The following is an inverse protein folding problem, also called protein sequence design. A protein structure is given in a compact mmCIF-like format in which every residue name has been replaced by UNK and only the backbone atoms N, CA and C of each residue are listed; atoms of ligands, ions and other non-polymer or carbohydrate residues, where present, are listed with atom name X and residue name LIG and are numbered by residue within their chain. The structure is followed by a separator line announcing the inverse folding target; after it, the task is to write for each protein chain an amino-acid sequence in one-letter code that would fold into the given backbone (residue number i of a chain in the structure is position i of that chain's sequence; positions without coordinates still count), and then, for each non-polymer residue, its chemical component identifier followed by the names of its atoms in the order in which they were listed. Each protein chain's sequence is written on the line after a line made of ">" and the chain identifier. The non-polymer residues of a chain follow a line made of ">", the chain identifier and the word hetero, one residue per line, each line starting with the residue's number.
data_IF_556142418202
#
_entry.id   IF_556142418202
#
_cell.length_a   1.000
_cell.length_b   1.000
_cell.length_c   1.000
_cell.angle_alpha   90.00
_cell.angle_beta   90.00
_cell.angle_gamma   90.00
#
_symmetry.space_group_name_H-M   'P 1'
#
loop_
_entity.id
_entity.type
_entity.pdbx_description
1 polymer ?
#
# COMPACT_ATOMS: atom_id res chain seq x y z
N UNK A 1 26.79 92.45 40.84
CA UNK A 1 26.95 91.49 40.58
C UNK A 1 25.68 90.97 39.53
N UNK A 2 25.79 91.25 38.31
CA UNK A 2 25.05 90.79 37.57
C UNK A 2 23.60 89.62 38.04
N UNK A 3 22.30 89.80 37.88
CA UNK A 3 21.29 89.24 38.44
C UNK A 3 21.02 88.63 37.29
N UNK A 4 21.48 88.73 35.93
CA UNK A 4 21.25 88.21 34.32
C UNK A 4 21.98 87.22 34.39
N UNK A 5 23.40 86.63 35.15
CA UNK A 5 23.75 85.42 34.76
C UNK A 5 23.29 84.49 35.70
N UNK A 6 22.24 84.47 37.02
CA UNK A 6 21.79 83.76 38.08
C UNK A 6 21.04 83.41 37.05
N UNK A 7 20.40 83.83 36.41
CA UNK A 7 18.75 83.43 35.91
C UNK A 7 18.90 82.53 34.85
N UNK A 8 20.18 82.64 33.73
CA UNK A 8 20.65 82.03 32.67
C UNK A 8 21.10 80.47 33.52
N UNK A 9 21.88 80.88 34.62
CA UNK A 9 22.57 79.38 35.22
C UNK A 9 21.17 78.38 35.97
N UNK A 10 19.80 79.14 36.58
CA UNK A 10 18.66 78.24 36.79
C UNK A 10 17.87 78.14 35.67
N UNK A 11 17.61 78.52 34.61
CA UNK A 11 17.13 77.81 33.38
C UNK A 11 17.74 77.05 32.71
N UNK A 12 19.54 76.71 32.76
CA UNK A 12 19.73 76.11 32.19
C UNK A 12 19.74 74.38 33.42
N UNK A 13 19.61 74.94 34.36
CA UNK A 13 19.31 73.24 35.29
C UNK A 13 18.12 72.53 35.40
N UNK A 14 17.07 73.56 35.06
CA UNK A 14 15.24 73.69 34.77
C UNK A 14 15.57 72.64 33.66
N UNK A 15 16.17 73.45 32.65
CA UNK A 15 16.24 72.56 31.38
C UNK A 15 16.70 71.71 31.28
N UNK A 16 17.91 71.13 32.09
CA UNK A 16 18.41 69.83 32.18
C UNK A 16 18.26 68.56 32.43
N UNK A 17 17.34 69.01 33.76
CA UNK A 17 16.44 68.35 34.53
C UNK A 17 15.16 67.49 33.79
N UNK A 18 14.45 68.38 32.82
CA UNK A 18 13.44 68.35 31.74
C UNK A 18 13.64 67.14 31.31
N UNK A 19 14.66 66.80 30.61
CA UNK A 19 15.45 65.50 30.06
C UNK A 19 15.89 64.53 29.93
N UNK A 20 15.70 64.49 31.54
CA UNK A 20 16.25 63.27 32.20
C UNK A 20 14.52 62.58 31.92
N UNK A 21 13.56 62.50 32.34
CA UNK A 21 11.77 61.70 32.11
C UNK A 21 11.74 61.61 30.69
N UNK A 22 12.88 60.41 30.40
CA UNK A 22 12.68 59.40 29.34
C UNK A 22 11.62 58.21 29.86
N UNK A 23 10.62 58.27 29.64
CA UNK A 23 9.73 56.97 29.98
C UNK A 23 10.77 55.94 29.59
N UNK A 24 11.27 55.32 30.48
CA UNK A 24 11.45 54.03 30.33
C UNK A 24 10.10 53.21 30.50
N UNK A 25 9.72 52.95 29.39
CA UNK A 25 8.37 51.93 29.55
C UNK A 25 8.93 50.57 29.49
N UNK A 26 9.26 50.11 30.83
CA UNK A 26 9.41 48.87 31.13
C UNK A 26 8.52 48.56 29.99
N UNK A 27 8.40 47.68 28.82
CA UNK A 27 8.05 46.50 28.40
C UNK A 27 8.99 45.44 29.29
N UNK A 28 8.59 44.86 30.12
CA UNK A 28 8.59 43.44 30.73
C UNK A 28 7.96 42.81 29.38
N UNK A 29 8.96 42.39 28.40
CA UNK A 29 8.39 40.80 27.66
C UNK A 29 8.58 40.10 29.16
N UNK A 30 7.18 39.49 29.47
CA UNK A 30 7.51 38.11 29.78
C UNK A 30 7.31 37.42 28.56
N UNK A 31 8.47 37.08 28.10
CA UNK A 31 8.79 35.72 27.51
C UNK A 31 8.82 34.70 28.40
N UNK A 32 7.45 34.39 28.55
CA UNK A 32 6.93 32.91 29.21
C UNK A 32 7.53 32.13 28.02
N UNK A 33 8.77 31.52 28.45
CA UNK A 33 9.34 30.34 28.01
C UNK A 33 8.28 29.70 28.73
N UNK A 34 7.03 29.44 27.93
CA UNK A 34 6.09 28.14 28.26
C UNK A 34 7.42 27.27 27.58
N UNK A 35 8.33 26.27 28.17
CA UNK A 35 9.21 25.42 27.29
C UNK A 35 7.89 24.40 27.63
N UNK A 36 7.26 24.28 26.29
CA UNK A 36 6.79 23.70 25.70
C UNK A 36 7.54 22.19 25.86
N UNK A 37 7.01 21.19 26.71
CA UNK A 37 7.89 19.93 26.85
C UNK A 37 7.07 19.35 25.74
N UNK A 38 7.77 19.20 24.87
CA UNK A 38 7.19 18.18 23.61
C UNK A 38 8.09 16.86 23.92
N UNK A 39 7.30 15.92 24.85
CA UNK A 39 7.45 14.85 24.91
C UNK A 39 6.64 13.56 23.67
N UNK A 40 7.27 12.78 23.22
CA UNK A 40 6.75 11.79 22.18
C UNK A 40 6.03 11.20 23.11
N UNK A 41 4.39 10.97 23.15
CA UNK A 41 4.06 9.70 24.16
C UNK A 41 4.65 8.40 23.43
N UNK A 42 4.76 6.92 24.15
CA UNK A 42 4.79 6.03 23.49
C UNK A 42 3.66 5.56 22.20
N UNK A 43 3.81 5.52 21.56
CA UNK A 43 2.76 4.60 20.24
C UNK A 43 1.10 4.04 21.49
N UNK A 44 1.06 4.11 22.25
CA UNK A 44 -0.05 2.88 23.09
C UNK A 44 -0.53 4.09 23.95
N UNK A 45 0.25 5.22 24.32
CA UNK A 45 -0.54 6.38 25.28
C UNK A 45 -0.61 7.55 24.03
N UNK A 46 -0.54 7.44 22.94
CA UNK A 46 -0.80 8.61 22.48
C UNK A 46 -2.18 8.99 22.29
N UNK A 47 -2.47 10.25 21.79
CA UNK A 47 -4.15 10.95 21.92
C UNK A 47 -4.99 9.61 20.63
N UNK A 48 -4.51 9.26 19.72
CA UNK A 48 -4.90 8.56 19.13
C UNK A 48 -3.83 7.28 18.72
N UNK A 49 -3.90 6.84 19.47
CA UNK A 49 -2.82 5.18 19.71
C UNK A 49 -2.95 4.11 18.70
N UNK A 50 -1.88 3.62 18.44
CA UNK A 50 -1.73 2.04 17.20
C UNK A 50 -1.83 1.17 18.40
N UNK A 51 -2.86 -0.02 18.79
CA UNK A 51 -2.41 -0.71 19.82
C UNK A 51 -1.72 -2.10 19.04
N UNK A 52 -0.83 -2.12 19.17
CA UNK A 52 -0.10 -3.80 18.35
C UNK A 52 -1.04 -4.82 18.46
N UNK A 53 -0.80 -5.61 17.53
CA UNK A 53 -0.75 -6.79 17.35
C UNK A 53 -0.79 -7.81 18.31
N UNK A 54 -1.82 -8.36 19.35
CA UNK A 54 -1.25 -9.63 20.22
C UNK A 54 -1.32 -11.00 19.15
N UNK A 55 -0.04 -11.31 18.36
CA UNK A 55 0.06 -12.71 17.92
C UNK A 55 1.17 -12.51 16.69
N UNK A 56 1.13 -13.62 16.09
CA UNK A 56 1.87 -13.11 14.87
C UNK A 56 1.00 -13.50 13.57
N UNK A 57 1.39 -12.37 12.58
CA UNK A 57 0.57 -12.64 11.25
C UNK A 57 1.16 -13.52 10.79
N UNK A 58 -0.01 -14.84 10.46
CA UNK A 58 0.99 -15.93 9.83
C UNK A 58 -0.31 -15.96 8.46
N UNK A 59 -0.30 -16.85 7.68
CA UNK A 59 -1.17 -17.53 6.30
C UNK A 59 -2.30 -18.22 6.64
N UNK A 60 -3.06 -18.30 6.46
CA UNK A 60 -5.16 -17.78 6.83
C UNK A 60 -4.84 -17.22 8.43
N UNK A 61 -4.16 -16.83 8.77
CA UNK A 61 -4.48 -16.31 10.39
C UNK A 61 -4.07 -14.86 10.45
N UNK A 62 -4.98 -13.94 10.33
CA UNK A 62 -4.67 -12.52 10.24
C UNK A 62 -4.89 -11.89 11.60
N UNK A 63 -4.08 -10.80 12.18
CA UNK A 63 -4.02 -10.26 12.93
C UNK A 63 -4.60 -9.09 13.19
N UNK A 64 -5.67 -9.14 13.94
CA UNK A 64 -5.99 -6.80 14.27
C UNK A 64 -5.27 -6.22 14.83
N UNK A 65 -4.89 -4.98 14.30
CA UNK A 65 -4.38 -4.18 15.10
C UNK A 65 -5.53 -3.17 15.47
N UNK A 66 -5.69 -2.21 16.59
CA UNK A 66 -6.55 -1.15 16.78
C UNK A 66 -6.11 -0.22 16.90
N UNK A 67 -6.42 1.15 16.12
CA UNK A 67 -6.87 2.47 16.10
C UNK A 67 -7.56 3.09 17.33
N UNK A 68 -7.16 3.25 18.50
CA UNK A 68 -8.08 3.86 19.62
C UNK A 68 -7.99 5.39 20.12
N UNK A 69 -9.26 5.71 20.25
CA UNK A 69 -9.07 7.14 20.54
C UNK A 69 -8.94 7.18 21.90
N UNK A 70 -7.71 7.71 22.88
CA UNK A 70 -8.03 8.21 24.13
C UNK A 70 -8.26 9.42 24.28
N UNK A 71 -8.42 10.15 23.70
CA UNK A 71 -9.42 11.58 24.31
C UNK A 71 -9.86 10.90 25.23
N UNK A 72 -10.52 12.38 26.20
CA UNK A 72 -11.71 11.81 26.76
C UNK A 72 -13.09 12.63 26.36
N UNK A 73 -13.01 12.60 24.98
CA UNK A 73 -14.38 13.29 23.82
C UNK A 73 -14.56 12.54 22.68
N UNK A 74 -15.60 12.13 22.18
CA UNK A 74 -15.55 12.25 20.76
C UNK A 74 -14.76 12.63 19.68
N UNK A 75 -14.05 11.74 19.10
CA UNK A 75 -12.92 12.27 18.34
C UNK A 75 -13.77 11.60 16.22
N UNK A 76 -13.65 12.61 15.37
CA UNK A 76 -13.64 12.32 14.30
C UNK A 76 -12.25 11.86 13.80
N UNK A 77 -11.99 11.05 13.37
CA UNK A 77 -10.22 10.04 12.78
C UNK A 77 -10.61 9.94 11.75
N UNK A 78 -9.82 10.75 10.91
CA UNK A 78 -9.64 10.22 9.44
C UNK A 78 -7.93 9.42 9.31
N UNK A 79 -7.96 8.44 8.87
CA UNK A 79 -6.74 7.59 8.79
C UNK A 79 -6.61 7.04 7.33
N UNK A 80 -5.01 6.87 7.00
CA UNK A 80 -4.91 5.71 5.77
C UNK A 80 -3.33 5.10 5.91
N UNK A 81 -3.44 4.17 6.00
CA UNK A 81 -2.27 3.31 5.98
C UNK A 81 -1.33 3.56 4.60
N UNK A 82 -0.37 4.20 5.58
CA UNK A 82 0.96 4.67 4.35
C UNK A 82 1.58 3.45 4.10
N UNK A 83 2.08 3.10 4.96
CA UNK A 83 3.14 1.57 4.74
C UNK A 83 2.65 0.68 5.67
N UNK A 84 2.59 -0.65 4.77
CA UNK A 84 2.01 -1.90 5.91
C UNK A 84 3.24 -2.52 5.54
N UNK A 85 4.29 -2.27 5.18
CA UNK A 85 5.23 -3.06 4.72
C UNK A 85 4.92 -4.43 3.96
N UNK A 86 5.64 -5.85 4.55
CA UNK A 86 5.30 -7.08 4.23
C UNK A 86 3.85 -7.47 4.47
N UNK A 87 2.99 -7.12 5.24
CA UNK A 87 1.46 -7.16 5.23
C UNK A 87 0.56 -6.49 3.99
N UNK A 88 -0.55 -6.68 4.23
CA UNK A 88 -1.93 -6.04 3.72
C UNK A 88 -2.70 -5.92 4.60
N UNK A 89 -2.96 -4.49 4.83
CA UNK A 89 -4.29 -4.19 5.63
C UNK A 89 -5.63 -4.07 4.87
N UNK A 90 -6.18 -5.04 5.75
CA UNK A 90 -7.98 -4.19 4.74
C UNK A 90 -8.38 -3.50 5.71
N UNK A 91 -8.55 -2.28 4.96
CA UNK A 91 -9.80 -1.20 5.07
C UNK A 91 -11.02 -1.03 4.76
N UNK A 92 -12.03 -0.96 5.57
CA UNK A 92 -13.08 -0.67 4.74
C UNK A 92 -13.44 -0.04 3.62
N UNK A 93 -13.16 0.32 2.33
CA UNK A 93 -13.17 1.12 1.65
C UNK A 93 -12.41 2.04 0.90
N UNK A 94 -11.77 2.49 0.14
CA UNK A 94 -11.06 3.45 -0.89
C UNK A 94 -10.11 4.50 0.32
N UNK A 95 -9.21 4.86 0.29
CA UNK A 95 -8.74 5.42 1.20
C UNK A 95 -8.20 6.96 0.70
N UNK A 96 -8.61 8.40 1.89
CA UNK A 96 -8.86 7.47 3.44
C UNK A 96 -10.36 7.89 4.36
N UNK A 97 -9.93 6.79 5.23
CA UNK A 97 -11.35 6.52 5.71
C UNK A 97 -11.18 7.57 6.78
N UNK A 98 -12.92 8.08 7.33
CA UNK A 98 -13.15 8.80 8.22
C UNK A 98 -14.05 8.14 8.92
N UNK A 99 -13.87 8.03 10.50
CA UNK A 99 -14.69 7.32 11.77
C UNK A 99 -15.26 8.48 12.65
N UNK A 100 -15.64 8.48 13.54
CA UNK A 100 -16.62 8.83 14.62
C UNK A 100 -16.35 7.95 15.41
N UNK A 101 -14.87 8.22 16.66
CA UNK A 101 -14.64 7.09 17.59
C UNK A 101 -15.04 7.66 19.09
N UNK A 102 -15.82 7.11 20.00
CA UNK A 102 -15.83 7.84 21.57
C UNK A 102 -15.13 7.39 22.27
N UNK A 103 -14.79 8.28 23.28
CA UNK A 103 -13.53 7.96 24.24
C UNK A 103 -13.55 6.67 24.86
N UNK A 104 -11.99 6.08 24.48
CA UNK A 104 -11.93 4.60 24.17
C UNK A 104 -12.21 3.62 23.62
N UNK A 105 -12.66 4.17 22.46
CA UNK A 105 -13.14 3.13 21.27
C UNK A 105 -12.44 3.13 20.10
N UNK A 106 -12.33 2.04 19.70
CA UNK A 106 -11.05 1.81 18.38
C UNK A 106 -11.67 1.25 17.19
N UNK A 107 -11.17 1.13 16.15
CA UNK A 107 -11.22 0.71 15.00
C UNK A 107 -10.40 -0.51 14.86
N UNK A 108 -10.55 -1.72 14.35
CA UNK A 108 -9.87 -3.05 14.21
C UNK A 108 -9.52 -2.91 12.59
N UNK A 109 -8.04 -2.96 12.51
CA UNK A 109 -7.68 -2.75 11.40
C UNK A 109 -7.18 -4.40 10.85
N UNK A 110 -7.58 -5.22 10.16
CA UNK A 110 -6.84 -6.74 10.16
C UNK A 110 -6.34 -6.33 9.03
N UNK A 111 -4.84 -6.97 9.41
CA UNK A 111 -3.49 -7.08 8.98
C UNK A 111 -3.17 -8.76 8.09
N UNK A 112 -3.04 -8.64 7.64
CA UNK A 112 -3.28 -10.29 7.08
C UNK A 112 -0.94 -10.46 5.75
N UNK A 113 -1.17 -11.57 5.60
CA UNK A 113 -0.17 -11.96 5.01
C UNK A 113 0.20 -11.50 3.83
N UNK A 114 0.38 -10.20 2.75
CA UNK A 114 0.20 -10.22 1.59
C UNK A 114 0.47 -11.66 0.39
N UNK A 115 0.23 -11.24 -0.83
CA UNK A 115 0.41 -12.44 -1.80
C UNK A 115 1.73 -12.33 -1.79
N UNK A 116 2.91 -11.59 -2.04
CA UNK A 116 4.64 -11.69 -1.59
C UNK A 116 5.01 -11.99 -0.74
N UNK A 117 4.55 -12.01 0.55
CA UNK A 117 4.65 -11.97 1.72
C UNK A 117 5.74 -13.37 2.02
N UNK A 118 6.51 -13.69 1.35
CA UNK A 118 7.73 -14.79 1.32
C UNK A 118 8.50 -14.91 2.11
N UNK A 119 8.54 -15.40 3.80
CA UNK A 119 9.43 -15.41 4.66
C UNK A 119 9.07 -15.98 6.12
N UNK A 120 10.01 -15.94 6.92
CA UNK A 120 10.02 -16.61 8.30
C UNK A 120 9.74 -15.59 9.42
N UNK A 121 9.48 -15.99 10.32
CA UNK A 121 9.71 -14.87 11.34
C UNK A 121 10.19 -14.12 11.74
N UNK A 122 9.80 -12.43 10.76
CA UNK A 122 10.87 -11.31 11.12
C UNK A 122 9.35 -9.94 11.50
N UNK A 123 9.23 -9.41 11.67
CA UNK A 123 8.95 -7.94 12.21
C UNK A 123 8.62 -7.04 11.43
N UNK A 124 8.03 -6.02 11.25
CA UNK A 124 7.46 -5.16 10.16
C UNK A 124 7.07 -4.12 10.81
N UNK A 125 6.64 -2.59 10.63
CA UNK A 125 6.27 -1.62 10.55
C UNK A 125 5.04 -1.09 10.26
N UNK A 126 4.21 -1.08 10.62
CA UNK A 126 2.81 -0.59 10.37
C UNK A 126 2.99 1.27 10.56
N UNK A 127 2.62 1.69 9.58
CA UNK A 127 2.72 3.36 9.51
C UNK A 127 1.00 3.68 9.05
N UNK A 128 0.61 4.43 10.05
CA UNK A 128 -0.55 4.81 9.73
C UNK A 128 -0.43 6.60 9.51
N UNK A 129 -0.90 6.85 8.45
CA UNK A 129 -1.28 8.34 9.11
C UNK A 129 -2.67 8.89 9.50
N UNK A 130 -2.85 9.56 10.12
CA UNK A 130 -4.37 9.95 11.03
C UNK A 130 -4.18 11.77 10.94
N UNK A 131 -4.93 12.02 10.91
CA UNK A 131 -5.86 13.70 11.27
C UNK A 131 -7.33 13.34 12.48
N UNK A 132 -7.27 13.60 13.79
CA UNK A 132 -8.13 14.03 14.29
C UNK A 132 -8.52 15.17 14.62
N UNK A 133 -9.99 15.23 15.00
CA UNK A 133 -10.96 16.45 15.06
C UNK A 133 -10.99 15.87 16.72
N UNK A 134 -11.35 17.05 17.61
CA UNK A 134 -11.88 16.34 19.12
C UNK A 134 -12.05 17.83 20.08
N UNK A 135 -12.85 17.86 20.77
CA UNK A 135 -13.41 18.70 21.82
C UNK A 135 -11.93 19.41 22.88
N UNK A 136 -11.70 20.42 22.23
CA UNK A 136 -9.94 20.96 22.51
C UNK A 136 -9.18 20.64 22.28
N UNK A 137 -8.93 19.21 21.02
CA UNK A 137 -7.70 18.77 20.72
C UNK A 137 -7.91 18.87 19.20
N UNK A 138 -6.64 19.15 18.41
CA UNK A 138 -6.75 18.95 16.94
C UNK A 138 -5.33 17.84 17.05
N UNK A 139 -5.17 17.02 15.97
CA UNK A 139 -4.13 16.39 15.26
C UNK A 139 -4.20 16.35 13.92
N UNK A 140 -2.91 17.11 12.89
CA UNK A 140 -2.93 17.32 12.10
C UNK A 140 -1.26 16.67 11.82
N UNK A 141 -0.98 16.16 10.39
CA UNK A 141 0.03 15.52 10.16
C UNK A 141 0.58 14.22 11.16
N UNK A 142 -0.67 13.67 11.88
CA UNK A 142 -0.35 12.85 12.27
C UNK A 142 0.71 11.40 11.99
N UNK A 143 1.16 10.58 12.68
CA UNK A 143 1.59 9.18 12.01
C UNK A 143 1.59 8.27 13.29
N UNK A 144 0.78 7.36 13.21
CA UNK A 144 1.34 6.26 14.30
C UNK A 144 2.05 4.69 13.31
N UNK A 145 2.73 4.24 13.98
CA UNK A 145 3.42 3.18 14.36
C UNK A 145 3.17 2.12 15.19
N UNK A 146 3.41 0.88 14.50
CA UNK A 146 3.12 -0.36 15.55
C UNK A 146 3.97 -1.22 14.93
N UNK A 147 4.74 -2.51 15.39
CA UNK A 147 5.27 -3.09 15.08
C UNK A 147 4.65 -4.49 15.19
N UNK A 148 4.62 -5.36 14.02
CA UNK A 148 4.02 -6.12 13.84
C UNK A 148 4.32 -7.66 13.63
N UNK A 149 4.79 -8.54 14.44
CA UNK A 149 5.67 -9.92 14.11
C UNK A 149 4.26 -10.79 13.06
N UNK A 150 5.39 -11.48 12.07
CA UNK A 150 4.52 -11.90 11.03
C UNK A 150 5.87 -13.09 10.56
N UNK A 151 4.71 -14.10 10.60
CA UNK A 151 5.65 -15.38 9.95
C UNK A 151 4.39 -16.34 8.59
N UNK A 152 5.02 -15.58 7.75
CA UNK A 152 4.67 -15.53 6.22
C UNK A 152 5.49 -16.79 5.19
N UNK A 153 6.05 -17.90 6.41
CA UNK A 153 6.75 -18.82 5.95
C UNK A 153 5.37 -19.58 5.00
N UNK A 154 5.88 -20.06 3.60
CA UNK A 154 5.43 -20.74 2.92
C UNK A 154 5.46 -21.92 3.81
N UNK A 155 4.34 -22.69 4.46
CA UNK A 155 4.33 -23.78 4.54
C UNK A 155 4.52 -24.93 3.15
N UNK A 156 5.75 -25.95 3.23
CA UNK A 156 6.30 -26.63 1.84
C UNK A 156 6.04 -25.88 0.63
N UNK A 157 7.05 -25.17 0.31
CA UNK A 157 7.15 -25.11 -0.87
C UNK A 157 6.86 -26.08 -2.04
N UNK A 158 5.64 -26.82 -2.00
CA UNK A 158 5.58 -27.55 -3.19
C UNK A 158 5.28 -26.85 -4.13
N UNK A 159 6.02 -26.79 -4.82
CA UNK A 159 6.17 -26.02 -6.70
C UNK A 159 4.35 -27.05 -7.02
N UNK A 160 3.72 -26.61 -7.02
CA UNK A 160 2.22 -27.35 -7.35
C UNK A 160 1.72 -26.10 -7.40
N UNK A 161 0.93 -25.92 -8.41
CA UNK A 161 -0.19 -25.48 -8.85
C UNK A 161 -1.81 -26.00 -7.89
N UNK A 162 -2.29 -24.97 -7.85
CA UNK A 162 -3.52 -25.75 -6.48
C UNK A 162 -4.79 -24.44 -6.75
N UNK A 163 -6.12 -25.02 -6.71
CA UNK A 163 -7.00 -24.37 -6.39
C UNK A 163 -7.16 -23.84 -4.90
N UNK A 164 -7.09 -22.10 -4.76
CA UNK A 164 -7.11 -21.57 -3.48
C UNK A 164 -8.41 -21.30 -2.90
N UNK A 165 -8.85 -22.93 -3.03
CA UNK A 165 -10.47 -22.59 -1.59
C UNK A 165 -10.51 -21.22 -0.52
N UNK A 166 -9.55 -20.59 -0.25
CA UNK A 166 -9.74 -19.94 0.56
C UNK A 166 -8.94 -18.13 0.21
N UNK A 167 -8.65 -18.10 -0.38
CA UNK A 167 -8.00 -17.11 -1.22
C UNK A 167 -7.32 -16.30 -0.09
N UNK A 168 -6.19 -17.10 -0.14
CA UNK A 168 -4.90 -16.42 0.54
C UNK A 168 -3.62 -16.80 0.20
N UNK A 169 -3.71 -17.06 -1.42
CA UNK A 169 -2.69 -17.47 -1.93
C UNK A 169 -1.29 -18.57 -1.83
N UNK A 170 -1.87 -18.83 -0.55
CA UNK A 170 -0.99 -19.86 -0.31
C UNK A 170 -1.54 -21.34 -0.15
N UNK A 171 -0.69 -22.54 -0.28
CA UNK A 171 -0.96 -24.23 -0.09
C UNK A 171 -1.48 -24.08 0.93
N UNK A 172 -2.55 -25.41 1.32
CA UNK A 172 -3.52 -25.80 2.35
C UNK A 172 -3.70 -26.98 2.12
N UNK A 173 -3.39 -27.53 3.33
CA UNK A 173 -3.64 -28.71 3.37
C UNK A 173 -5.30 -29.23 3.05
N UNK A 174 -5.02 -30.18 2.17
CA UNK A 174 -6.77 -29.96 1.86
C UNK A 174 -7.25 -29.39 0.45
N UNK A 175 -6.27 -28.38 0.01
CA UNK A 175 -6.61 -27.68 -1.05
C UNK A 175 -6.80 -29.19 -2.46
N UNK A 176 -7.14 -28.76 -3.61
CA UNK A 176 -7.01 -29.06 -5.05
C UNK A 176 -5.56 -29.18 -5.81
N UNK A 177 -4.84 -29.61 -5.44
CA UNK A 177 -3.84 -29.86 -6.47
C UNK A 177 -4.01 -30.23 -8.03
N UNK A 178 -3.19 -29.56 -8.99
CA UNK A 178 -3.10 -29.23 -9.86
C UNK A 178 -2.01 -29.60 -10.69
N UNK A 179 -2.06 -31.13 -11.50
CA UNK A 179 -0.21 -31.15 -12.25
C UNK A 179 -0.81 -30.66 -13.32
N UNK A 180 0.54 -30.46 -14.00
CA UNK A 180 1.09 -29.54 -15.15
C UNK A 180 0.14 -30.06 -16.43
N UNK A 181 -0.43 -31.07 -16.51
CA UNK A 181 -1.58 -31.58 -17.30
C UNK A 181 -2.88 -30.98 -16.85
N UNK A 182 -3.25 -31.33 -15.82
CA UNK A 182 -4.40 -30.15 -15.40
C UNK A 182 -4.54 -28.82 -15.78
N UNK A 183 -3.53 -28.35 -15.28
CA UNK A 183 -3.16 -26.82 -15.40
C UNK A 183 -3.46 -26.30 -17.15
N UNK A 184 -2.64 -26.97 -17.49
CA UNK A 184 -2.30 -25.99 -18.71
C UNK A 184 -3.71 -26.07 -20.09
N UNK A 185 -5.15 -27.04 -19.20
CA UNK A 185 -6.18 -27.09 -19.96
C UNK A 185 -6.99 -26.63 -18.55
N UNK A 186 -6.83 -26.11 -17.45
CA UNK A 186 -7.61 -25.49 -16.58
C UNK A 186 -8.50 -24.29 -16.96
N UNK A 187 -10.04 -25.10 -16.48
CA UNK A 187 -11.07 -24.66 -16.71
C UNK A 187 -12.21 -24.69 -15.89
N UNK A 188 -12.73 -23.49 -14.91
CA UNK A 188 -13.44 -23.65 -13.70
C UNK A 188 -13.93 -22.12 -13.35
N UNK A 189 -14.61 -21.67 -13.71
CA UNK A 189 -15.15 -20.07 -13.50
C UNK A 189 -15.16 -19.76 -12.24
N UNK A 190 -15.66 -20.85 -11.52
CA UNK A 190 -15.99 -20.31 -9.64
C UNK A 190 -14.61 -19.94 -9.00
N UNK A 191 -13.75 -21.09 -9.52
CA UNK A 191 -12.15 -21.07 -8.50
C UNK A 191 -11.26 -19.92 -8.95
N UNK A 192 -10.50 -20.04 -7.67
CA UNK A 192 -9.48 -18.79 -7.55
C UNK A 192 -8.33 -19.60 -8.26
N UNK A 193 -7.00 -19.62 -8.32
CA UNK A 193 -6.02 -20.60 -8.89
C UNK A 193 -4.72 -19.92 -8.75
N UNK A 194 -3.83 -20.39 -7.96
CA UNK A 194 -2.35 -20.29 -7.65
C UNK A 194 -1.49 -21.19 -8.30
N UNK A 195 -0.74 -20.58 -9.02
CA UNK A 195 0.42 -21.55 -10.10
C UNK A 195 2.00 -20.75 -9.55
N UNK A 196 2.27 -21.87 -8.63
CA UNK A 196 3.89 -21.52 -8.18
C UNK A 196 4.40 -22.37 -8.68
N UNK A 197 4.17 -23.23 -9.91
CA UNK A 197 5.22 -24.34 -10.66
C UNK A 197 4.85 -24.47 -11.98
N UNK A 198 6.42 -24.48 -12.78
CA UNK A 198 6.21 -24.10 -14.16
C UNK A 198 5.37 -25.30 -14.98
N UNK A 199 5.05 -24.62 -15.95
CA UNK A 199 4.39 -25.59 -16.83
C UNK A 199 4.98 -25.35 -18.52
N UNK A 200 5.58 -26.26 -18.86
CA UNK A 200 6.31 -26.57 -20.29
C UNK A 200 5.87 -27.36 -21.02
N UNK A 201 5.06 -26.99 -22.37
CA UNK A 201 4.06 -27.73 -22.93
C UNK A 201 4.49 -27.56 -24.80
N UNK A 202 4.41 -28.76 -25.29
CA UNK A 202 4.26 -28.31 -27.00
C UNK A 202 3.37 -28.11 -27.57
N UNK A 203 2.42 -27.87 -26.74
CA UNK A 203 1.15 -27.38 -27.30
C UNK A 203 0.59 -26.28 -26.41
N UNK A 204 -0.59 -25.83 -26.65
CA UNK A 204 -0.82 -24.47 -26.19
C UNK A 204 -1.32 -25.05 -24.79
N UNK A 205 -1.47 -23.49 -23.75
CA UNK A 205 -1.79 -23.59 -22.39
C UNK A 205 -3.16 -22.89 -22.29
N UNK A 206 -4.18 -23.44 -21.55
CA UNK A 206 -5.09 -22.58 -21.77
C UNK A 206 -5.93 -22.70 -20.49
N UNK A 207 -5.83 -21.66 -19.84
CA UNK A 207 -6.49 -21.36 -18.09
C UNK A 207 -7.47 -20.94 -18.54
N UNK A 208 -8.62 -21.18 -17.69
CA UNK A 208 -9.66 -20.35 -17.26
C UNK A 208 -10.30 -20.07 -15.80
N UNK A 209 -10.13 -19.42 -14.91
CA UNK A 209 -10.37 -19.43 -13.71
C UNK A 209 -11.35 -18.25 -12.61
N UNK A 210 -11.59 -17.95 -11.88
CA UNK A 210 -12.41 -16.86 -11.04
C UNK A 210 -11.33 -16.03 -11.62
N UNK A 211 -10.42 -15.99 -10.76
CA UNK A 211 -8.63 -15.41 -10.63
C UNK A 211 -7.83 -16.27 -10.28
N UNK A 212 -6.75 -15.86 -11.12
CA UNK A 212 -5.53 -15.98 -11.72
C UNK A 212 -4.52 -15.64 -10.87
N UNK A 213 -3.29 -16.66 -10.14
CA UNK A 213 -2.53 -16.04 -9.45
C UNK A 213 -0.60 -16.83 -9.79
N UNK A 214 -0.28 -16.14 -11.14
CA UNK A 214 1.08 -16.89 -11.30
C UNK A 214 2.55 -16.38 -10.26
N UNK A 215 2.79 -17.04 -9.91
CA UNK A 215 4.01 -16.68 -8.62
C UNK A 215 5.15 -16.78 -9.21
N UNK A 216 6.13 -16.35 -9.72
CA UNK A 216 7.46 -16.47 -9.72
C UNK A 216 7.75 -17.39 -10.57
N UNK A 217 7.10 -18.02 -11.67
CA UNK A 217 7.14 -18.96 -12.07
C UNK A 217 7.04 -18.79 -14.13
N UNK A 218 7.41 -20.14 -14.32
CA UNK A 218 7.18 -19.88 -16.05
C UNK A 218 5.99 -20.56 -16.83
N UNK A 219 5.47 -19.89 -17.31
CA UNK A 219 4.31 -20.92 -18.50
C UNK A 219 5.03 -20.78 -19.98
N UNK A 220 4.95 -21.64 -20.25
CA UNK A 220 5.69 -22.00 -21.70
C UNK A 220 5.01 -22.45 -22.49
N UNK A 221 4.51 -22.34 -24.15
CA UNK A 221 4.26 -23.15 -25.16
C UNK A 221 5.47 -23.18 -26.16
N UNK A 222 5.83 -24.27 -26.66
CA UNK A 222 6.84 -24.12 -27.63
C UNK A 222 6.05 -24.02 -29.08
N UNK A 223 4.77 -24.52 -29.41
CA UNK A 223 4.51 -24.34 -30.70
C UNK A 223 2.88 -23.92 -30.71
N UNK A 224 2.37 -23.40 -29.69
CA UNK A 224 0.81 -23.09 -28.95
C UNK A 224 1.06 -21.85 -28.69
N UNK A 225 -0.70 -21.95 -28.61
CA UNK A 225 -0.99 -20.27 -27.55
C UNK A 225 -0.65 -20.21 -25.86
N UNK A 226 -0.74 -19.25 -24.97
CA UNK A 226 -0.59 -19.03 -24.23
C UNK A 226 -1.92 -18.55 -23.59
N UNK A 227 -3.12 -18.78 -23.43
CA UNK A 227 -4.15 -18.16 -22.88
C UNK A 227 -4.75 -17.97 -21.45
N UNK A 228 -4.64 -17.07 -20.64
CA UNK A 228 -4.80 -16.79 -19.27
C UNK A 228 -5.87 -15.94 -19.13
N UNK A 229 -7.32 -16.49 -18.15
CA UNK A 229 -8.45 -15.47 -18.10
C UNK A 229 -9.10 -15.38 -17.12
N UNK A 230 -8.77 -14.48 -16.13
CA UNK A 230 -9.50 -14.19 -14.77
C UNK A 230 -10.83 -14.19 -15.62
N UNK A 231 -12.20 -14.64 -14.92
CA UNK A 231 -13.71 -14.24 -15.35
C UNK A 231 -14.17 -13.03 -14.19
N UNK A 232 -13.73 -12.83 -13.38
CA UNK A 232 -14.24 -12.60 -12.27
C UNK A 232 -13.18 -11.57 -11.59
N UNK A 233 -12.07 -12.01 -10.70
CA UNK A 233 -11.23 -11.36 -10.18
C UNK A 233 -9.91 -10.68 -11.52
N UNK A 234 -8.52 -10.74 -10.40
CA UNK A 234 -7.71 -10.00 -11.30
C UNK A 234 -7.10 -11.38 -11.74
N UNK A 235 -5.99 -11.02 -12.61
CA UNK A 235 -4.91 -12.07 -13.26
C UNK A 235 -3.55 -10.94 -12.84
N UNK A 236 -3.09 -11.70 -11.50
CA UNK A 236 -1.44 -11.24 -11.26
C UNK A 236 -0.76 -12.12 -11.85
N UNK A 237 0.23 -11.62 -12.76
CA UNK A 237 1.53 -12.22 -13.25
C UNK A 237 2.59 -12.00 -12.82
N UNK A 238 3.00 -10.87 -11.66
CA UNK A 238 4.04 -10.62 -11.00
C UNK A 238 4.91 -11.38 -10.99
N UNK A 239 6.34 -10.88 -11.54
CA UNK A 239 7.56 -11.71 -11.33
C UNK A 239 7.59 -12.81 -11.82
N UNK A 240 6.41 -13.11 -13.29
CA UNK A 240 6.38 -14.34 -14.16
C UNK A 240 6.89 -14.04 -15.44
N UNK A 241 6.91 -15.52 -16.01
CA UNK A 241 7.19 -15.34 -17.34
C UNK A 241 6.50 -15.81 -18.21
N UNK A 242 5.49 -15.19 -19.30
CA UNK A 242 4.57 -15.85 -20.25
C UNK A 242 5.32 -16.09 -21.49
N UNK A 243 5.50 -17.15 -22.06
CA UNK A 243 6.16 -17.43 -23.09
C UNK A 243 5.73 -18.33 -24.49
N UNK A 244 5.17 -17.86 -25.43
CA UNK A 244 4.50 -18.71 -26.42
C UNK A 244 5.34 -18.83 -27.91
N UNK A 245 5.16 -19.87 -28.15
CA UNK A 245 5.68 -20.00 -30.25
C UNK A 245 4.79 -18.46 -30.83
N UNK A 246 3.15 -19.05 -30.48
CA UNK A 246 2.15 -18.04 -31.34
C UNK A 246 2.07 -16.96 -30.36
N UNK A 247 0.87 -16.87 -30.40
CA UNK A 247 -0.21 -15.65 -29.56
C UNK A 247 0.17 -16.12 -27.64
N UNK A 248 0.15 -14.80 -26.81
CA UNK A 248 -0.09 -14.48 -26.08
C UNK A 248 -1.49 -13.89 -25.60
N UNK A 249 -2.64 -14.62 -24.89
CA UNK A 249 -4.08 -13.92 -24.67
C UNK A 249 -4.09 -13.58 -23.50
N UNK A 250 -4.29 -12.85 -22.77
CA UNK A 250 -4.52 -12.43 -21.21
C UNK A 250 -5.42 -11.54 -20.58
N UNK A 251 -6.43 -12.52 -20.28
CA UNK A 251 -8.12 -11.32 -20.00
C UNK A 251 -8.36 -11.69 -18.52
N UNK A 252 -8.92 -10.90 -18.07
CA UNK A 252 -9.35 -9.92 -16.62
C UNK A 252 -10.47 -9.31 -17.02
N UNK A 253 -11.41 -9.52 -15.86
CA UNK A 253 -12.59 -8.80 -15.46
C UNK A 253 -12.44 -7.84 -14.38
N UNK A 254 -11.19 -8.01 -13.75
CA UNK A 254 -10.29 -7.00 -12.91
C UNK A 254 -9.34 -6.67 -13.12
N UNK A 255 -8.10 -6.25 -12.44
CA UNK A 255 -7.26 -5.59 -13.09
C UNK A 255 -5.75 -6.58 -13.57
N UNK A 256 -4.83 -5.98 -13.78
CA UNK A 256 -4.18 -7.01 -14.37
C UNK A 256 -3.06 -6.70 -13.98
N UNK A 257 -2.18 -7.52 -13.04
CA UNK A 257 -0.63 -7.26 -12.63
C UNK A 257 0.29 -7.82 -13.30
N UNK A 258 1.28 -7.41 -14.31
CA UNK A 258 2.57 -7.88 -14.63
C UNK A 258 4.04 -7.26 -14.35
N UNK A 259 4.06 -6.63 -13.23
CA UNK A 259 5.00 -5.78 -13.23
C UNK A 259 6.06 -6.83 -12.97
N UNK A 260 7.47 -6.56 -13.34
CA UNK A 260 8.55 -7.55 -12.94
C UNK A 260 8.35 -8.69 -13.97
N UNK A 261 7.46 -8.70 -15.00
CA UNK A 261 7.33 -9.69 -15.81
C UNK A 261 8.22 -10.26 -17.01
N UNK A 262 7.84 -11.18 -17.77
CA UNK A 262 9.05 -11.37 -18.85
C UNK A 262 7.63 -11.73 -19.71
N UNK A 263 6.99 -10.67 -20.80
CA UNK A 263 6.03 -11.70 -21.86
C UNK A 263 6.41 -11.53 -23.04
N UNK A 264 6.63 -12.82 -23.45
CA UNK A 264 7.02 -13.09 -25.32
C UNK A 264 6.23 -14.08 -25.78
N UNK A 265 6.20 -13.28 -26.86
CA UNK A 265 5.64 -14.57 -28.19
C UNK A 265 6.86 -14.14 -28.99
N UNK A 266 7.09 -15.60 -30.06
CA UNK A 266 7.47 -15.68 -31.28
C UNK A 266 7.30 -15.05 -32.38
N UNK A 267 6.14 -15.65 -32.86
CA UNK A 267 5.14 -15.01 -33.92
C UNK A 267 4.05 -14.66 -33.79
N UNK A 268 3.50 -14.54 -32.70
CA UNK A 268 1.78 -13.92 -32.72
C UNK A 268 1.90 -12.57 -32.04
N UNK A 269 0.73 -12.12 -31.27
CA UNK A 269 1.26 -11.44 -30.89
C UNK A 269 0.72 -11.08 -29.51
N UNK A 270 0.66 -10.49 -28.67
CA UNK A 270 0.47 -10.21 -27.30
C UNK A 270 -0.72 -9.36 -26.86
N UNK A 271 -1.87 -9.62 -26.48
CA UNK A 271 -2.68 -9.06 -25.94
C UNK A 271 -3.22 -8.77 -25.01
N UNK A 272 -3.72 -8.00 -23.90
CA UNK A 272 -4.46 -7.90 -22.88
C UNK A 272 -6.26 -7.68 -22.66
N UNK A 273 -6.99 -8.51 -22.33
CA UNK A 273 -8.17 -7.60 -22.53
C UNK A 273 -8.87 -7.34 -21.01
N UNK A 274 -8.81 -6.60 -20.48
CA UNK A 274 -9.23 -5.65 -18.96
C UNK A 274 -10.79 -5.80 -18.96
N UNK A 275 -11.95 -6.32 -19.98
CA UNK A 275 -13.45 -6.30 -19.69
C UNK A 275 -14.19 -4.82 -19.46
N UNK A 276 -13.33 -4.01 -18.85
CA UNK A 276 -13.56 -2.57 -18.01
C UNK A 276 -12.78 -1.72 -18.30
N UNK A 277 -13.10 -0.34 -18.57
CA UNK A 277 -12.34 0.95 -18.31
C UNK A 277 -12.11 1.18 -16.63
N UNK A 278 -13.02 0.36 -15.87
CA UNK A 278 -12.55 0.59 -14.21
C UNK A 278 -11.17 0.02 -13.97
N UNK A 279 -10.69 -1.25 -14.61
CA UNK A 279 -9.29 -1.70 -14.11
C UNK A 279 -8.06 -1.31 -14.39
N UNK A 280 -7.18 -1.52 -13.91
CA UNK A 280 -5.71 -1.51 -14.33
C UNK A 280 -4.69 -2.13 -14.48
N UNK A 281 -4.37 -2.04 -15.91
CA UNK A 281 -2.94 -2.61 -16.49
C UNK A 281 -1.21 -1.91 -15.72
N UNK A 282 -0.99 -2.79 -14.48
CA UNK A 282 0.05 -2.55 -14.32
C UNK A 282 1.80 -3.28 -15.19
N UNK A 283 2.00 -2.31 -15.60
CA UNK A 283 3.15 -2.74 -16.38
C UNK A 283 5.09 -2.36 -16.14
N UNK A 284 5.04 -1.92 -14.92
CA UNK A 284 6.34 -1.43 -14.48
C UNK A 284 7.57 -2.83 -14.63
N UNK A 285 8.55 -2.57 -15.02
CA UNK A 285 9.54 -3.12 -15.37
C UNK A 285 9.34 -4.28 -16.30
N UNK A 286 7.83 -4.63 -16.87
CA UNK A 286 7.72 -5.76 -17.86
C UNK A 286 9.08 -5.52 -19.04
N UNK A 287 9.05 -7.08 -19.00
CA UNK A 287 10.12 -6.95 -20.93
C UNK A 287 9.08 -7.83 -21.59
N UNK A 288 8.20 -6.72 -22.61
CA UNK A 288 7.58 -7.39 -23.77
C UNK A 288 8.26 -7.36 -24.81
N UNK A 289 7.98 -8.72 -25.09
CA UNK A 289 8.66 -8.56 -26.77
C UNK A 289 7.61 -9.73 -27.76
N UNK A 290 7.53 -9.30 -28.68
CA UNK A 290 6.61 -9.80 -30.01
C UNK A 290 7.33 -9.31 -31.39
N UNK A 291 6.54 -9.56 -32.41
CA UNK A 291 6.25 -9.20 -33.33
C UNK A 291 6.81 -8.10 -33.74
N UNK A 292 6.11 -6.87 -32.88
CA UNK A 292 6.33 -5.65 -32.90
C UNK A 292 6.73 -5.35 -31.81
N UNK A 293 6.96 -5.90 -30.33
CA UNK A 293 7.57 -5.23 -29.42
C UNK A 293 6.15 -4.38 -28.30
N UNK A 294 4.92 -4.98 -28.91
CA UNK A 294 3.59 -3.89 -29.05
C UNK A 294 2.75 -4.75 -27.69
N UNK A 295 2.43 -4.75 -26.45
CA UNK A 295 1.47 -5.66 -25.92
C UNK A 295 -0.24 -4.21 -25.85
N UNK A 296 -1.17 -4.97 -26.64
CA UNK A 296 -2.04 -4.41 -27.44
C UNK A 296 -3.17 -4.63 -26.06
N UNK A 297 -3.80 -3.54 -25.83
CA UNK A 297 -5.06 -3.54 -24.61
C UNK A 297 -6.09 -3.64 -24.93
N UNK A 298 -7.42 -3.75 -24.42
CA UNK A 298 -8.53 -3.61 -24.54
C UNK A 298 -9.07 -2.91 -22.98
N UNK A 299 -10.56 -2.36 -23.17
CA UNK A 299 -11.02 -1.45 -23.78
C UNK A 299 -10.29 -0.48 -23.67
N UNK A 300 -10.04 0.34 -24.77
CA UNK A 300 -9.40 1.87 -24.74
C UNK A 300 -9.94 2.80 -23.58
N UNK A 301 -9.08 3.20 -23.26
CA UNK A 301 -9.44 4.01 -21.68
C UNK A 301 -9.42 3.16 -19.95
N UNK A 302 -8.42 2.12 -20.34
CA UNK A 302 -8.28 1.54 -19.45
C UNK A 302 -6.71 2.42 -18.23
N UNK A 303 -6.56 2.24 -17.26
CA UNK A 303 -5.26 2.75 -16.97
C UNK A 303 -4.46 1.91 -16.75
N UNK A 304 -3.71 2.82 -17.66
CA UNK A 304 -1.84 1.76 -17.51
C UNK A 304 -0.86 2.74 -16.60
N UNK A 305 -0.64 1.59 -15.67
CA UNK A 305 0.05 1.99 -14.52
C UNK A 305 2.21 1.57 -15.10
N UNK A 306 2.54 2.25 -14.69
CA UNK A 306 3.88 1.68 -15.01
C UNK A 306 4.52 1.66 -16.26
N UNK A 307 5.65 2.05 -16.95
CA UNK A 307 6.49 1.72 -17.91
C UNK A 307 7.12 0.34 -18.52
N UNK A 308 6.74 -0.45 -19.51
CA UNK A 308 7.90 -1.79 -19.52
C UNK A 308 8.92 -1.29 -19.45
N UNK A 309 10.05 -2.46 -19.38
CA UNK A 309 11.39 -2.41 -19.75
C UNK A 309 11.94 -2.51 -20.83
N UNK A 310 10.57 -3.29 -21.42
CA UNK A 310 11.13 -3.55 -23.00
C UNK A 310 9.84 -3.45 -23.80
N UNK A 311 9.75 -3.06 -24.78
CA UNK A 311 8.46 -2.90 -25.88
C UNK A 311 7.49 -1.91 -25.29
N UNK A 312 6.40 -1.86 -25.72
CA UNK A 312 5.55 -0.79 -25.18
C UNK A 312 4.25 -1.43 -25.42
N UNK A 313 3.40 -0.67 -24.51
CA UNK A 313 1.49 -0.76 -24.83
C UNK A 313 0.93 0.12 -25.46
N UNK A 314 -0.46 -0.27 -26.23
CA UNK A 314 -1.23 0.48 -26.76
C UNK A 314 -2.26 0.20 -26.60
N UNK A 315 -3.63 0.83 -26.78
CA UNK A 315 -4.82 0.71 -27.03
C UNK A 315 -5.38 0.38 -28.65
#
# INVERSE_FOLDING_TARGET
>A
MNKTLWRIGVVFVVFGVMFAIVPTGSYSTIAGERSVGVSVAADDSALIALEGATGTVSKGSPVSVTLRNNLDSLATVTYEVVDSGALTVKTNGNQPITTDLASGDGVSLTAKCGPNSGGGPAETTLVIAVEATATGATITDGTVTTTVTYDCQSGNSKTVAFVDANENGGYDSGETTLTASQLATFTDTDAAVVINSSVNRQNSIDITAASVTIQGTTLKSTNGNVSVQATTGTLDARNSTLSANNNISLASSGDMLLNDSTVKSTKGDITADLGTTSATLEVRATDISDTDDTLVYTPSGVTVDGTPKSGQVSS
#
